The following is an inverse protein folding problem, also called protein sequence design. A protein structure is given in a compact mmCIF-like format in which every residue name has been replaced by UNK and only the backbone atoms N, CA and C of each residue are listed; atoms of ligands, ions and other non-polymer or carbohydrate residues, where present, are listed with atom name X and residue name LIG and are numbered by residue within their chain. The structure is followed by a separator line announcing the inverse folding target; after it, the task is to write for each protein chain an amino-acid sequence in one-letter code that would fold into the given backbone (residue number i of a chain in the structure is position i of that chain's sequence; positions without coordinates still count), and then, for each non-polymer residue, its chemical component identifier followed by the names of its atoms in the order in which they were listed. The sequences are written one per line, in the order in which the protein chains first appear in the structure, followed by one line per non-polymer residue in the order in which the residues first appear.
data_IF_305932997634
#
_entry.id   IF_305932997634
#
_cell.length_a   1.000
_cell.length_b   1.000
_cell.length_c   1.000
_cell.angle_alpha   90.00
_cell.angle_beta   90.00
_cell.angle_gamma   90.00
#
_symmetry.space_group_name_H-M   'P 1'
#
loop_
_entity.id
_entity.type
_entity.pdbx_description
1 polymer ?
#
# COMPACT_ATOMS: atom_id res chain seq x y z
N UNK A 1 -3.61 10.82 9.17
CA UNK A 1 -4.58 9.64 9.09
C UNK A 1 -4.94 9.55 10.04
N UNK A 2 -5.82 9.18 10.83
CA UNK A 2 -6.07 8.74 11.69
C UNK A 2 -4.98 7.46 12.49
N UNK A 3 -4.68 7.40 13.65
CA UNK A 3 -3.86 6.03 13.32
C UNK A 3 -4.98 4.52 14.04
N UNK A 4 -4.34 3.42 13.95
CA UNK A 4 -5.04 2.62 14.20
C UNK A 4 -5.53 2.74 15.42
N UNK A 5 -6.57 1.10 15.60
CA UNK A 5 -7.18 1.41 17.33
C UNK A 5 -5.87 0.66 17.97
N UNK A 6 -5.44 -0.02 18.23
CA UNK A 6 -3.85 -0.65 18.18
C UNK A 6 -3.07 0.34 18.91
N UNK A 7 -2.80 0.85 18.10
CA UNK A 7 -1.90 2.65 17.95
C UNK A 7 -2.63 3.21 19.06
N UNK A 8 -3.82 3.63 19.15
CA UNK A 8 -4.43 4.58 19.81
C UNK A 8 -5.06 4.06 21.42
N UNK A 9 -5.19 2.80 21.80
CA UNK A 9 -5.33 2.35 22.77
C UNK A 9 -3.81 2.03 23.74
N UNK A 10 -2.80 1.56 22.51
CA UNK A 10 -1.67 1.74 23.40
C UNK A 10 -1.07 3.16 23.62
N UNK A 11 -1.59 4.13 23.72
CA UNK A 11 -1.13 5.72 23.44
C UNK A 11 -2.38 6.19 24.73
N UNK A 12 -3.60 5.36 24.84
CA UNK A 12 -4.12 6.00 26.00
C UNK A 12 -4.59 4.52 25.78
N UNK A 13 -4.41 4.37 26.85
CA UNK A 13 -5.32 2.65 27.45
C UNK A 13 -6.48 3.31 28.55
N UNK A 14 -6.33 4.27 29.02
CA UNK A 14 -7.39 4.98 30.18
C UNK A 14 -8.95 5.52 29.00
N UNK A 15 -8.60 5.69 27.71
CA UNK A 15 -9.18 6.11 26.79
C UNK A 15 -10.25 4.98 25.74
N UNK A 16 -9.45 3.98 25.22
CA UNK A 16 -9.47 2.92 24.47
C UNK A 16 -9.51 1.60 25.09
N UNK A 17 -10.54 0.85 25.97
CA UNK A 17 -10.47 -0.21 26.44
C UNK A 17 -10.31 -0.96 26.16
N UNK A 18 -10.85 -1.08 24.54
CA UNK A 18 -9.80 -1.94 23.64
C UNK A 18 -9.44 -1.73 22.51
N UNK A 19 -8.63 -2.44 21.78
CA UNK A 19 -8.41 -2.17 20.46
C UNK A 19 -9.17 -2.70 19.43
N UNK A 20 -10.13 -3.53 19.77
CA UNK A 20 -11.25 -3.86 18.62
C UNK A 20 -11.63 -3.30 17.37
N UNK A 21 -11.97 -3.75 16.26
CA UNK A 21 -12.26 -2.73 14.98
C UNK A 21 -13.30 -2.05 15.06
N UNK A 22 -13.61 -0.86 15.16
CA UNK A 22 -14.94 -0.33 15.09
C UNK A 22 -16.11 -0.53 14.04
N UNK A 23 -15.59 -1.70 13.12
CA UNK A 23 -16.04 -2.18 11.91
C UNK A 23 -16.88 -2.95 12.01
N UNK A 24 -16.18 -3.84 12.50
CA UNK A 24 -16.33 -5.60 13.02
C UNK A 24 -16.36 -5.85 14.17
N UNK A 25 -15.76 -5.45 14.93
CA UNK A 25 -15.49 -5.55 16.38
C UNK A 25 -15.04 -6.95 16.75
N UNK A 26 -14.73 -7.43 15.84
CA UNK A 26 -14.58 -8.93 15.93
C UNK A 26 -12.81 -9.25 16.14
N UNK A 27 -12.09 -8.46 15.68
CA UNK A 27 -10.58 -8.60 15.46
C UNK A 27 -9.92 -7.10 16.11
N UNK A 28 -8.21 -7.21 16.60
CA UNK A 28 -7.98 -5.75 17.05
C UNK A 28 -7.65 -5.20 15.97
N UNK A 29 -8.14 -3.93 15.66
CA UNK A 29 -7.54 -3.29 14.00
C UNK A 29 -6.08 -2.62 14.27
N UNK A 30 -5.53 -3.26 13.51
CA UNK A 30 -3.83 -3.16 13.45
C UNK A 30 -4.38 -2.62 11.67
N UNK A 31 -3.13 -2.03 11.46
CA UNK A 31 -2.58 -1.57 9.89
C UNK A 31 -3.31 -2.92 9.00
N UNK A 32 -3.25 -4.17 9.09
CA UNK A 32 -3.43 -4.69 8.19
C UNK A 32 -4.77 -4.89 7.88
N UNK A 33 -5.55 -4.91 8.93
CA UNK A 33 -7.12 -5.38 9.16
C UNK A 33 -8.05 -4.15 8.97
N UNK A 34 -7.54 -3.01 8.62
CA UNK A 34 -8.22 -1.89 8.41
C UNK A 34 -8.85 -2.02 6.67
N UNK A 35 -7.62 -2.81 5.96
CA UNK A 35 -8.12 -3.04 4.75
C UNK A 35 -8.69 -3.70 4.33
N UNK A 36 -8.65 -4.89 5.19
CA UNK A 36 -8.62 -6.46 5.10
C UNK A 36 -10.11 -6.78 5.75
N UNK A 37 -10.77 -5.40 6.41
CA UNK A 37 -12.14 -6.01 7.68
C UNK A 37 -13.04 -6.27 7.13
N UNK A 38 -13.57 -7.74 7.29
CA UNK A 38 -14.33 -8.45 6.85
C UNK A 38 -15.99 -7.34 6.14
N UNK A 39 -15.98 -6.85 7.43
CA UNK A 39 -17.17 -5.65 6.99
C UNK A 39 -17.09 -4.66 6.14
N UNK A 40 -16.05 -4.48 5.58
CA UNK A 40 -15.32 -3.50 4.55
C UNK A 40 -15.48 -4.40 2.76
N UNK A 41 -15.89 -5.78 2.79
CA UNK A 41 -15.94 -6.77 2.19
C UNK A 41 -16.31 -5.83 0.54
N UNK A 42 -17.78 -5.53 0.36
CA UNK A 42 -18.77 -5.02 -0.50
C UNK A 42 -17.61 -3.76 -1.18
N UNK A 43 -17.06 -3.28 -0.19
CA UNK A 43 -16.52 -2.03 -0.71
C UNK A 43 -15.12 -2.81 -1.35
N UNK A 44 -14.64 -3.38 -0.65
CA UNK A 44 -13.14 -3.74 -1.29
C UNK A 44 -13.48 -4.42 -2.76
N UNK A 45 -14.77 -5.74 -2.60
CA UNK A 45 -14.72 -6.15 -4.18
C UNK A 45 -15.22 -4.79 -5.28
N UNK A 46 -15.63 -3.92 -4.77
CA UNK A 46 -16.50 -2.71 -5.99
C UNK A 46 -14.82 -1.63 -6.31
N UNK A 47 -13.98 -1.60 -5.27
CA UNK A 47 -12.67 -0.96 -5.60
C UNK A 47 -12.01 -1.91 -6.49
N UNK A 48 -11.44 -3.49 -6.36
CA UNK A 48 -11.16 -4.10 -7.45
C UNK A 48 -11.79 -4.03 -8.76
N UNK A 49 -13.18 -4.66 -8.64
CA UNK A 49 -13.93 -4.25 -10.11
C UNK A 49 -13.80 -3.19 -10.86
N UNK A 50 -13.74 -2.02 -10.14
CA UNK A 50 -13.72 -0.59 -10.93
C UNK A 50 -12.33 -0.17 -11.43
N UNK A 51 -11.54 -1.07 -10.59
CA UNK A 51 -10.19 -0.88 -11.03
C UNK A 51 -9.75 -1.63 -12.09
N UNK A 52 -9.96 -3.09 -12.25
CA UNK A 52 -10.32 -3.84 -13.47
C UNK A 52 -10.48 -3.22 -14.87
N UNK A 53 -11.99 -2.53 -14.41
CA UNK A 53 -12.67 -2.15 -15.72
C UNK A 53 -11.95 -0.86 -15.94
N UNK A 54 -11.17 0.05 -15.67
CA UNK A 54 -10.34 0.67 -15.89
C UNK A 54 -8.96 1.10 -16.71
N UNK A 55 -8.71 -0.65 -16.62
CA UNK A 55 -7.80 -1.41 -17.23
C UNK A 55 -7.44 -0.98 -18.86
N UNK A 56 -8.68 -0.98 -19.58
CA UNK A 56 -8.87 -1.02 -21.28
C UNK A 56 -8.35 0.86 -21.55
N UNK A 57 -9.09 1.66 -21.01
CA UNK A 57 -8.54 3.22 -20.52
C UNK A 57 -7.00 3.06 -20.07
N UNK A 58 -6.34 2.57 -19.59
CA UNK A 58 -4.79 3.26 -19.17
C UNK A 58 -4.11 2.13 -20.33
N UNK A 59 -4.31 1.17 -20.79
CA UNK A 59 -4.14 0.73 -21.92
C UNK A 59 -3.99 1.24 -23.13
N UNK A 60 -4.80 1.53 -23.68
CA UNK A 60 -5.04 2.84 -24.88
C UNK A 60 -4.16 3.81 -24.61
N UNK A 61 -4.14 4.62 -22.96
CA UNK A 61 -3.43 5.62 -22.98
C UNK A 61 -1.87 5.20 -23.31
N UNK A 62 -1.74 4.64 -22.45
CA UNK A 62 0.18 3.95 -22.69
C UNK A 62 0.15 3.60 -23.76
N UNK A 63 -0.34 2.94 -24.74
CA UNK A 63 0.01 2.42 -26.12
C UNK A 63 0.24 3.78 -26.76
N UNK A 64 -0.81 4.70 -26.87
CA UNK A 64 -0.63 6.11 -27.19
C UNK A 64 0.77 6.78 -27.35
N UNK A 65 0.96 7.05 -26.01
CA UNK A 65 2.27 7.05 -25.22
C UNK A 65 3.04 6.82 -25.84
N UNK A 66 3.67 5.58 -26.11
CA UNK A 66 4.38 4.81 -26.30
C UNK A 66 4.59 4.67 -27.85
N UNK A 67 3.68 4.95 -28.73
CA UNK A 67 3.80 5.25 -30.18
C UNK A 67 4.20 6.98 -30.03
N UNK A 68 3.60 7.75 -29.93
CA UNK A 68 3.94 9.25 -29.58
C UNK A 68 5.55 9.43 -29.77
N UNK A 69 6.23 8.62 -28.00
CA UNK A 69 7.62 8.16 -27.88
C UNK A 69 8.36 7.69 -28.72
N UNK A 70 7.54 6.70 -29.28
CA UNK A 70 8.63 6.11 -30.75
C UNK A 70 8.87 7.30 -31.74
N UNK A 71 7.58 7.63 -32.07
CA UNK A 71 7.75 8.93 -33.61
C UNK A 71 8.88 9.85 -33.27
N UNK A 72 8.55 10.35 -31.89
CA UNK A 72 9.95 11.11 -31.34
C UNK A 72 11.30 10.83 -31.13
N UNK A 73 11.39 9.52 -31.22
CA UNK A 73 12.65 8.64 -30.78
C UNK A 73 12.98 8.52 -32.72
N UNK A 74 12.38 8.16 -33.50
CA UNK A 74 12.61 7.95 -35.07
C UNK A 74 12.50 9.52 -36.20
N UNK A 75 12.05 10.51 -35.96
CA UNK A 75 12.59 11.44 -36.06
C UNK A 75 13.99 12.58 -35.49
N UNK A 76 13.82 12.19 -34.42
CA UNK A 76 15.51 12.40 -33.85
C UNK A 76 16.60 11.82 -34.63
N UNK A 77 16.41 10.13 -34.80
CA UNK A 77 17.12 9.46 -35.81
C UNK A 77 17.18 9.74 -37.19
N UNK A 78 16.13 10.62 -37.63
CA UNK A 78 16.23 10.23 -39.26
C UNK A 78 16.60 11.89 -39.36
N UNK A 79 16.86 12.81 -38.61
CA UNK A 79 17.72 13.77 -38.67
C UNK A 79 19.11 13.79 -38.28
N UNK A 80 19.43 12.04 -38.23
CA UNK A 80 20.65 12.35 -37.96
C UNK A 80 21.48 11.07 -38.91
N UNK A 81 20.45 10.67 -39.25
CA UNK A 81 20.22 9.19 -40.24
C UNK A 81 19.64 9.08 -41.37
N UNK A 82 19.76 10.34 -42.39
CA UNK A 82 18.15 9.68 -43.14
C UNK A 82 18.07 8.26 -43.83
N UNK A 83 16.81 8.09 -44.06
CA UNK A 83 16.42 7.30 -44.53
C UNK A 83 16.35 5.85 -43.17
N UNK A 84 15.73 6.13 -41.97
CA UNK A 84 15.72 5.17 -41.16
C UNK A 84 13.80 5.18 -41.09
N UNK A 85 13.80 3.33 -40.99
CA UNK A 85 12.68 2.73 -41.41
C UNK A 85 11.41 3.59 -39.83
N UNK A 86 10.61 3.42 -40.53
CA UNK A 86 9.76 4.17 -39.35
C UNK A 86 9.34 3.44 -38.54
N UNK A 87 8.85 3.31 -37.10
CA UNK A 87 8.32 2.75 -36.40
C UNK A 87 7.36 2.10 -36.53
N UNK A 88 7.10 0.52 -36.07
CA UNK A 88 5.74 -0.40 -35.89
C UNK A 88 4.76 0.42 -35.03
N UNK A 89 3.87 0.40 -35.41
CA UNK A 89 2.89 0.44 -34.74
C UNK A 89 1.97 0.08 -33.43
N UNK A 90 2.12 -0.03 -32.43
CA UNK A 90 1.49 -0.64 -31.32
C UNK A 90 0.13 -0.45 -31.65
N UNK A 91 -0.88 -1.61 -31.22
CA UNK A 91 -2.24 -1.50 -30.77
C UNK A 91 -2.60 -2.03 -29.65
N UNK A 92 -3.51 -1.54 -29.17
CA UNK A 92 -3.83 -1.80 -27.26
C UNK A 92 -4.90 -3.28 -27.79
N UNK A 93 -4.45 -4.48 -27.35
CA UNK A 93 -5.00 -5.43 -27.38
C UNK A 93 -5.74 -5.66 -25.75
N UNK A 94 -6.99 -5.62 -25.79
CA UNK A 94 -7.73 -5.92 -24.66
C UNK A 94 -7.78 -7.41 -24.12
N UNK A 95 -6.82 -7.60 -23.06
CA UNK A 95 -6.98 -8.94 -22.37
C UNK A 95 -8.58 -9.35 -21.91
N UNK A 96 -9.09 -10.49 -22.04
CA UNK A 96 -10.17 -10.76 -21.34
C UNK A 96 -10.16 -10.55 -20.00
N UNK A 97 -11.32 -10.23 -18.97
CA UNK A 97 -11.68 -10.46 -17.82
C UNK A 97 -10.96 -11.49 -16.98
N UNK A 98 -11.40 -12.90 -18.29
CA UNK A 98 -11.01 -14.23 -16.98
C UNK A 98 -9.32 -14.56 -17.01
N UNK A 99 -8.77 -14.19 -18.02
CA UNK A 99 -7.19 -13.73 -17.71
C UNK A 99 -6.70 -12.95 -17.05
N UNK A 100 -7.14 -11.37 -16.87
CA UNK A 100 -7.26 -10.72 -15.53
C UNK A 100 -7.40 -10.95 -14.22
N UNK A 101 -8.44 -11.58 -14.23
CA UNK A 101 -8.64 -12.08 -12.52
C UNK A 101 -7.67 -13.13 -12.16
N UNK A 102 -7.69 -14.20 -13.23
CA UNK A 102 -6.19 -15.20 -13.38
C UNK A 102 -5.12 -14.79 -13.30
N UNK A 103 -4.74 -13.24 -13.38
CA UNK A 103 -3.29 -12.91 -13.34
C UNK A 103 -2.77 -12.19 -12.29
N UNK A 104 -4.46 -11.48 -11.66
CA UNK A 104 -4.39 -11.31 -10.63
C UNK A 104 -4.27 -11.80 -9.06
N UNK A 105 -4.86 -12.71 -9.32
CA UNK A 105 -4.75 -13.96 -8.15
C UNK A 105 -3.06 -14.49 -8.24
N UNK A 106 -2.30 -14.75 -9.55
CA UNK A 106 -1.24 -15.24 -9.03
C UNK A 106 -0.46 -13.92 -8.55
N UNK A 107 -0.53 -13.00 -8.60
CA UNK A 107 0.26 -11.87 -8.27
C UNK A 107 -0.05 -11.18 -6.26
N UNK A 108 -1.14 -11.52 -6.29
CA UNK A 108 -1.93 -11.75 -4.81
C UNK A 108 -2.21 -12.79 -4.16
N UNK A 109 -1.64 -13.00 -3.37
CA UNK A 109 -2.02 -14.65 -2.25
C UNK A 109 -3.68 -14.43 -0.89
N UNK A 110 -3.65 -12.84 -1.03
CA UNK A 110 -4.52 -12.90 -0.59
C UNK A 110 -6.30 -12.53 -1.15
N UNK A 111 -6.22 -12.71 -2.31
CA UNK A 111 -7.53 -11.58 -3.38
C UNK A 111 -8.10 -13.17 -3.25
N UNK A 112 -8.03 -14.45 -2.98
CA UNK A 112 -8.94 -15.38 -2.57
C UNK A 112 -10.53 -14.72 -2.27
N UNK A 113 -9.97 -14.03 -1.40
CA UNK A 113 -11.56 -13.82 -1.01
C UNK A 113 -12.42 -12.99 -1.67
N UNK A 114 -12.04 -12.07 -3.11
CA UNK A 114 -12.84 -10.93 -3.15
C UNK A 114 -13.54 -11.62 -4.40
N UNK A 115 -13.34 -12.73 -5.16
CA UNK A 115 -14.00 -13.13 -6.18
C UNK A 115 -14.02 -14.60 -6.24
N UNK A 116 -15.02 -15.76 -6.64
CA UNK A 116 -14.46 -17.06 -6.51
C UNK A 116 -14.20 -17.46 -7.40
N UNK A 117 -12.59 -17.54 -8.40
CA UNK A 117 -12.45 -18.19 -9.17
C UNK A 117 -13.04 -18.96 -10.03
N UNK A 118 -13.64 -19.18 -11.07
CA UNK A 118 -14.46 -20.32 -12.15
C UNK A 118 -13.48 -21.46 -11.35
N UNK A 119 -14.02 -22.28 -11.28
CA UNK A 119 -13.45 -23.87 -11.19
C UNK A 119 -12.57 -24.16 -12.43
N UNK A 120 -11.19 -24.33 -12.16
CA UNK A 120 -10.35 -24.63 -13.36
C UNK A 120 -9.01 -23.47 -13.81
N UNK A 121 -9.39 -22.43 -13.27
CA UNK A 121 -8.42 -21.26 -13.98
C UNK A 121 -7.64 -21.17 -13.44
N UNK A 122 -7.05 -21.51 -11.50
CA UNK A 122 -6.38 -20.81 -10.79
C UNK A 122 -5.06 -21.44 -11.23
N UNK A 123 -4.08 -20.31 -11.32
CA UNK A 123 -2.70 -20.96 -11.63
C UNK A 123 -2.24 -20.43 -10.32
N UNK A 124 -1.24 -21.74 -9.87
CA UNK A 124 -0.50 -21.71 -8.40
C UNK A 124 -0.12 -19.62 -8.25
N UNK A 125 -0.08 -19.54 -7.11
CA UNK A 125 0.47 -18.04 -6.98
C UNK A 125 1.77 -17.86 -7.46
N UNK A 126 2.53 -16.66 -7.75
CA UNK A 126 4.04 -16.58 -8.04
C UNK A 126 4.41 -16.49 -6.68
N UNK A 127 5.89 -17.41 -6.93
CA UNK A 127 6.89 -17.16 -5.29
C UNK A 127 6.79 -15.97 -5.37
N UNK A 128 6.96 -14.37 -5.65
CA UNK A 128 6.73 -13.12 -5.06
C UNK A 128 5.37 -12.77 -5.08
N UNK A 129 4.62 -13.67 -5.25
CA UNK A 129 2.69 -13.13 -4.76
C UNK A 129 3.05 -11.79 -3.56
N UNK A 130 2.32 -10.65 -3.73
CA UNK A 130 2.16 -9.94 -2.79
C UNK A 130 0.95 -9.78 -1.75
N UNK A 131 0.52 -9.08 -0.72
CA UNK A 131 -0.49 -9.07 0.00
C UNK A 131 -1.13 -7.66 -0.66
N UNK A 132 -2.46 -8.27 -0.85
CA UNK A 132 -3.70 -7.05 -1.51
C UNK A 132 -3.67 -6.08 -0.55
N UNK A 133 -3.00 -5.52 0.52
CA UNK A 133 -2.79 -4.28 1.44
C UNK A 133 -1.60 -3.94 0.88
N UNK A 134 -0.77 -4.27 0.19
CA UNK A 134 0.10 -3.45 -0.14
C UNK A 134 -0.57 -2.84 -1.53
N UNK A 135 -0.88 -3.25 -2.40
CA UNK A 135 -1.87 -2.72 -3.37
C UNK A 135 -2.83 -1.70 -2.84
N UNK A 136 -3.50 -1.59 -1.80
CA UNK A 136 -4.27 -0.41 -1.57
C UNK A 136 -2.89 0.58 -0.26
N UNK A 137 -2.17 0.08 -0.32
CA UNK A 137 -1.45 1.00 0.26
C UNK A 137 -0.38 1.96 -0.86
N UNK A 138 -0.89 1.82 -2.44
CA UNK A 138 -0.09 2.22 -3.50
C UNK A 138 1.30 1.41 -3.95
N UNK A 139 1.80 0.56 -3.36
CA UNK A 139 3.14 -0.11 -3.73
C UNK A 139 2.81 -0.95 -4.90
N UNK A 140 3.60 -0.49 -5.71
CA UNK A 140 3.90 -1.21 -6.74
C UNK A 140 4.84 -2.71 -6.58
N UNK A 141 4.66 -4.00 -6.68
CA UNK A 141 5.27 -5.21 -6.73
C UNK A 141 5.21 -5.66 -7.82
N UNK A 142 6.50 -5.89 -8.32
CA UNK A 142 6.84 -6.73 -9.43
C UNK A 142 5.95 -7.74 -9.85
N UNK A 143 5.50 -8.44 -9.48
CA UNK A 143 4.61 -9.41 -9.52
C UNK A 143 3.73 -9.07 -10.05
N UNK A 144 3.00 -8.07 -10.08
CA UNK A 144 1.96 -8.14 -10.86
C UNK A 144 2.28 -7.59 -12.15
N UNK A 145 4.06 -6.58 -12.07
CA UNK A 145 4.46 -6.69 -13.99
C UNK A 145 4.53 -8.47 -14.47
N UNK A 146 5.36 -9.00 -13.81
CA UNK A 146 5.17 -10.55 -14.06
C UNK A 146 4.07 -11.12 -14.70
N UNK A 147 3.18 -11.23 -13.89
CA UNK A 147 1.69 -11.67 -14.06
C UNK A 147 1.19 -10.92 -15.11
N UNK A 148 1.33 -10.02 -15.80
CA UNK A 148 0.53 -8.97 -16.68
C UNK A 148 1.41 -8.96 -17.87
N UNK A 149 2.85 -8.92 -17.85
CA UNK A 149 3.55 -9.21 -19.38
C UNK A 149 3.53 -10.17 -19.88
N UNK A 150 2.89 -11.39 -19.83
CA UNK A 150 2.60 -12.52 -20.32
C UNK A 150 0.80 -11.93 -21.58
N UNK A 151 -0.04 -11.44 -20.73
CA UNK A 151 -1.31 -10.79 -21.25
C UNK A 151 -1.51 -9.56 -21.60
N UNK A 152 -0.36 -8.75 -21.57
CA UNK A 152 -0.71 -7.27 -21.94
C UNK A 152 0.31 -7.30 -23.43
N UNK A 153 0.25 -6.93 -24.24
CA UNK A 153 0.92 -6.74 -25.19
C UNK A 153 1.09 -5.52 -25.59
N UNK A 154 2.73 -6.13 -25.67
CA UNK A 154 3.13 -4.49 -25.89
C UNK A 154 5.00 -4.53 -25.26
N UNK A 155 5.70 -3.45 -25.10
CA UNK A 155 6.79 -3.17 -24.91
C UNK A 155 6.77 -3.61 -22.88
N UNK A 156 7.52 -3.62 -22.00
CA UNK A 156 7.42 -3.56 -20.55
C UNK A 156 6.87 -2.27 -20.08
N UNK A 157 7.41 -1.09 -20.54
CA UNK A 157 7.10 0.32 -20.34
C UNK A 157 5.64 0.48 -20.52
N UNK A 158 4.72 -0.30 -21.49
CA UNK A 158 3.41 0.09 -21.09
C UNK A 158 2.64 -1.11 -20.20
N UNK A 159 3.16 -2.05 -19.68
CA UNK A 159 2.56 -3.12 -18.50
C UNK A 159 2.72 -2.36 -17.32
N UNK A 160 3.97 -1.47 -17.36
CA UNK A 160 4.59 -0.94 -16.13
C UNK A 160 3.44 0.14 -16.01
N UNK A 161 2.96 1.09 -17.10
CA UNK A 161 2.49 2.03 -16.99
C UNK A 161 0.87 1.91 -16.20
N UNK A 162 0.58 0.79 -17.20
CA UNK A 162 -1.00 0.24 -17.09
C UNK A 162 -1.06 -0.05 -15.24
N UNK A 163 0.25 -0.76 -14.59
CA UNK A 163 0.02 -1.16 -13.24
C UNK A 163 0.22 -0.22 -12.73
N UNK A 164 0.86 0.86 -12.61
CA UNK A 164 1.12 1.98 -11.87
C UNK A 164 -0.03 3.15 -11.76
N UNK A 165 -1.34 2.81 -13.35
CA UNK A 165 -2.58 3.53 -13.39
C UNK A 165 -3.57 2.71 -12.11
N UNK A 166 -3.86 1.43 -12.00
CA UNK A 166 -4.19 0.74 -11.43
C UNK A 166 -4.02 0.45 -10.25
N UNK A 167 -2.52 0.33 -9.44
CA UNK A 167 -2.33 0.83 -8.50
C UNK A 167 -2.86 1.69 -7.47
N UNK A 168 -2.71 2.87 -8.25
CA UNK A 168 -3.18 4.03 -8.02
C UNK A 168 -3.91 4.37 -8.02
N UNK A 169 -5.08 3.39 -8.50
CA UNK A 169 -6.52 3.25 -8.95
C UNK A 169 -7.02 2.83 -7.22
N UNK A 170 -6.91 1.78 -7.06
CA UNK A 170 -6.84 1.02 -5.61
C UNK A 170 -6.15 1.56 -4.71
N UNK A 171 -5.53 2.58 -4.33
CA UNK A 171 -4.72 3.25 -2.89
C UNK A 171 -5.99 4.55 -3.19
N UNK A 172 -5.99 4.98 -3.91
CA UNK A 172 -7.12 5.97 -4.34
C UNK A 172 -8.53 5.64 -3.66
N UNK A 173 -9.11 4.96 -4.22
CA UNK A 173 -10.27 4.21 -3.86
C UNK A 173 -10.76 3.74 -2.45
N UNK A 174 -8.94 2.79 -2.04
CA UNK A 174 -9.10 2.07 -0.69
C UNK A 174 -9.22 3.38 0.35
N UNK A 175 -8.52 4.59 0.32
CA UNK A 175 -8.88 5.70 0.56
C UNK A 175 -9.76 6.26 0.99
N UNK A 176 -10.69 6.53 -0.35
CA UNK A 176 -11.85 7.02 0.12
C UNK A 176 -13.36 6.27 0.33
N UNK A 177 -13.29 4.68 0.92
CA UNK A 177 -13.91 3.73 0.64
C UNK A 177 -13.91 3.61 1.74
N UNK A 178 -13.01 3.13 2.26
CA UNK A 178 -12.20 2.32 3.16
C UNK A 178 -11.71 2.79 4.33
N UNK A 179 -10.61 3.33 4.30
CA UNK A 179 -10.29 4.24 5.14
C UNK A 179 -10.95 5.70 5.92
N UNK A 180 -11.56 6.31 4.81
CA UNK A 180 -12.27 7.47 5.30
C UNK A 180 -13.55 6.87 6.18
N UNK A 181 -14.31 5.71 5.56
CA UNK A 181 -15.66 5.09 6.58
C UNK A 181 -14.99 4.54 7.46
N UNK A 182 -13.88 4.00 7.88
CA UNK A 182 -13.16 3.40 9.01
C UNK A 182 -13.16 4.84 10.21
N UNK A 183 -12.07 5.60 9.35
CA UNK A 183 -12.32 7.03 10.26
C UNK A 183 -13.80 8.00 10.81
N UNK A 184 -14.39 7.62 10.21
CA UNK A 184 -15.66 8.31 10.35
C UNK A 184 -16.82 7.22 11.66
N UNK A 185 -16.55 5.89 11.23
CA UNK A 185 -17.10 5.02 12.11
C UNK A 185 -16.10 5.19 13.60
N UNK A 186 -15.24 5.35 13.69
CA UNK A 186 -14.09 5.73 14.92
C UNK A 186 -14.45 7.09 15.78
N UNK A 187 -14.78 7.71 14.75
CA UNK A 187 -15.03 9.21 15.25
C UNK A 187 -16.55 9.59 15.96
N UNK A 188 -17.04 8.51 15.58
CA UNK A 188 -18.82 8.44 15.52
C UNK A 188 -18.59 7.55 17.34
N UNK A 189 -17.93 6.73 17.32
CA UNK A 189 -17.81 6.16 18.57
C UNK A 189 -17.14 6.54 19.46
N UNK A 190 -15.71 7.02 19.05
CA UNK A 190 -15.18 8.20 20.19
C UNK A 190 -16.44 9.39 20.95
N UNK A 191 -17.22 9.96 19.98
CA UNK A 191 -18.04 10.72 20.68
C UNK A 191 -19.07 10.13 21.28
N UNK A 192 -19.34 9.36 21.43
CA UNK A 192 -20.46 8.46 22.33
C UNK A 192 -19.41 7.70 23.65
N UNK A 193 -18.30 7.88 23.47
CA UNK A 193 -17.18 7.48 25.28
C UNK A 193 -16.93 8.84 25.37
N UNK A 194 -17.55 9.95 24.84
CA UNK A 194 -17.14 11.00 25.41
C UNK A 194 -15.59 12.20 25.04
N UNK A 195 -14.88 11.09 24.25
CA UNK A 195 -13.17 11.16 23.31
C UNK A 195 -13.35 12.47 23.06
N UNK A 196 -12.47 13.22 23.29
CA UNK A 196 -12.46 14.73 22.38
C UNK A 196 -11.33 14.84 21.67
N UNK A 197 -11.17 15.50 20.34
CA UNK A 197 -10.01 16.06 19.83
C UNK A 197 -8.63 16.07 20.74
N UNK A 198 -9.41 17.28 21.63
CA UNK A 198 -8.24 17.66 22.96
C UNK A 198 -7.39 16.80 23.62
N UNK A 199 -8.23 15.49 24.22
CA UNK A 199 -7.64 14.33 25.03
C UNK A 199 -6.44 13.81 24.60
N UNK A 200 -6.86 13.64 23.25
CA UNK A 200 -6.10 12.67 22.39
C UNK A 200 -4.48 13.81 22.34
N UNK A 201 -4.23 15.25 22.36
CA UNK A 201 -3.12 15.79 22.45
C UNK A 201 -2.42 16.00 23.85
N UNK A 202 -2.65 15.65 25.16
CA UNK A 202 -2.63 15.49 26.63
C UNK A 202 -1.48 14.31 26.06
N UNK A 203 -0.08 14.56 26.16
CA UNK A 203 1.21 13.24 26.54
C UNK A 203 0.04 12.76 27.72
N UNK A 204 0.58 11.67 27.43
CA UNK A 204 0.56 10.63 28.88
C UNK A 204 1.75 11.17 29.93
N UNK A 205 1.60 11.99 30.90
CA UNK A 205 2.76 12.32 31.59
C UNK A 205 3.36 11.38 31.93
N UNK A 206 4.80 11.07 31.50
CA UNK A 206 6.05 9.85 32.12
C UNK A 206 6.14 8.78 31.16
N UNK A 207 5.59 8.21 30.85
CA UNK A 207 6.18 7.32 28.96
C UNK A 207 6.43 7.05 27.98
N UNK A 208 7.83 7.31 27.73
CA UNK A 208 8.67 7.48 26.37
C UNK A 208 8.13 6.50 25.28
N UNK A 209 7.73 6.94 24.41
CA UNK A 209 6.87 6.26 22.84
C UNK A 209 7.86 6.26 21.73
N UNK A 210 7.80 4.82 21.68
CA UNK A 210 8.96 4.33 20.43
C UNK A 210 7.89 4.58 19.51
N UNK A 211 8.14 6.04 18.25
CA UNK A 211 7.61 5.95 17.29
C UNK A 211 8.10 4.67 15.81
N UNK A 212 8.71 4.11 15.68
CA UNK A 212 9.40 3.33 15.01
C UNK A 212 8.67 1.78 15.49
N UNK A 213 8.00 1.52 16.31
CA UNK A 213 7.28 0.56 16.94
C UNK A 213 5.79 0.33 17.12
N UNK A 214 5.68 1.70 17.91
CA UNK A 214 4.36 1.74 17.80
C UNK A 214 3.69 1.66 19.24
N UNK A 215 5.27 1.24 20.15
CA UNK A 215 5.06 0.79 22.06
C UNK A 215 5.45 1.43 23.07
N UNK A 216 4.72 1.43 24.19
CA UNK A 216 5.12 2.13 25.26
C UNK A 216 6.51 1.47 25.33
N UNK A 217 7.34 2.15 25.95
CA UNK A 217 8.98 1.68 26.03
C UNK A 217 8.87 1.83 28.01
N UNK A 218 9.84 1.01 27.91
CA UNK A 218 10.21 0.81 29.23
C UNK A 218 10.40 2.29 30.07
N UNK A 219 10.65 2.42 31.49
CA UNK A 219 11.36 3.69 31.64
C UNK A 219 12.59 3.84 31.52
N UNK A 220 13.77 2.86 31.79
CA UNK A 220 14.97 2.88 31.11
C UNK A 220 14.90 3.04 29.65
N UNK A 221 14.05 3.20 28.97
CA UNK A 221 14.14 2.58 27.12
C UNK A 221 14.10 3.71 26.50
N UNK A 222 15.29 4.30 25.59
CA UNK A 222 15.31 5.09 24.73
C UNK A 222 14.09 5.30 23.57
N UNK A 223 13.79 6.09 22.75
CA UNK A 223 12.92 5.92 21.42
C UNK A 223 13.55 5.27 20.45
N UNK A 224 14.75 5.08 20.44
CA UNK A 224 15.40 4.13 19.68
C UNK A 224 15.55 2.75 19.64
N UNK A 225 14.20 2.10 21.04
CA UNK A 225 14.51 1.11 21.66
C UNK A 225 15.16 0.30 22.28
N UNK A 226 16.62 1.06 22.83
CA UNK A 226 17.71 0.67 23.58
C UNK A 226 17.77 1.09 24.99
N UNK A 227 17.99 0.80 25.76
CA UNK A 227 18.40 0.98 27.05
C UNK A 227 18.90 2.21 26.94
N UNK A 228 18.86 3.02 27.92
CA UNK A 228 19.52 4.66 28.66
C UNK A 228 21.17 4.67 28.49
N UNK A 229 21.21 3.58 29.57
CA UNK A 229 22.29 2.95 29.76
C UNK A 229 23.47 3.22 28.33
N UNK A 230 23.12 2.41 27.33
CA UNK A 230 23.65 2.22 25.91
C UNK A 230 23.97 3.49 25.15
N UNK A 231 23.56 4.84 25.76
CA UNK A 231 23.71 6.19 25.45
C UNK A 231 24.97 7.05 25.53
N UNK A 232 26.49 7.06 25.02
CA UNK A 232 27.34 7.56 25.06
C UNK A 232 27.87 9.07 24.99
N UNK A 233 26.76 9.64 26.11
CA UNK A 233 27.64 11.20 26.27
C UNK A 233 26.35 11.91 25.51
N UNK A 234 25.10 11.62 25.85
CA UNK A 234 23.89 12.03 25.38
C UNK A 234 23.65 11.70 23.79
N UNK A 235 24.52 10.77 23.01
CA UNK A 235 24.35 10.64 21.60
C UNK A 235 23.38 9.29 21.23
N UNK A 236 22.25 9.14 20.82
CA UNK A 236 21.77 8.11 20.99
C UNK A 236 22.13 7.14 19.57
N UNK A 237 22.65 5.82 20.15
CA UNK A 237 23.41 4.88 18.85
C UNK A 237 22.23 5.10 18.07
N UNK A 238 20.34 5.07 17.74
CA UNK A 238 19.73 4.78 16.87
C UNK A 238 19.77 5.84 16.21
N UNK A 239 19.79 7.18 16.57
CA UNK A 239 19.29 8.61 16.21
C UNK A 239 21.24 8.57 14.35
N UNK A 240 20.66 7.87 14.02
CA UNK A 240 21.44 7.86 12.65
C UNK A 240 20.47 8.37 11.46
N UNK A 241 20.50 9.33 11.50
CA UNK A 241 19.90 9.69 9.86
C UNK A 241 20.19 8.89 8.68
N UNK A 242 20.17 7.74 8.77
CA UNK A 242 20.24 7.11 7.78
C UNK A 242 19.48 6.29 6.96
N UNK A 243 19.13 6.93 5.69
CA UNK A 243 18.56 6.74 4.35
C UNK A 243 18.36 5.47 4.02
N UNK A 244 20.05 4.76 4.41
CA UNK A 244 20.11 3.20 3.78
C UNK A 244 19.45 2.40 4.63
N UNK A 245 19.29 2.72 6.47
CA UNK A 245 18.54 2.18 6.71
C UNK A 245 17.08 1.84 7.00
N UNK A 246 16.79 3.34 6.59
CA UNK A 246 15.11 3.55 6.19
C UNK A 246 14.71 3.00 5.47
N UNK A 247 15.67 2.53 3.61
CA UNK A 247 14.88 2.07 3.00
C UNK A 247 15.58 -0.07 3.24
N UNK A 248 16.02 -0.04 4.11
CA UNK A 248 16.58 -1.56 4.56
C UNK A 248 15.11 -2.06 5.18
N UNK A 249 14.91 -1.11 6.44
CA UNK A 249 13.25 -1.71 6.92
C UNK A 249 12.02 -1.27 5.76
N UNK A 250 12.13 -0.60 5.36
CA UNK A 250 10.89 -0.34 4.12
C UNK A 250 10.73 -1.88 3.35
N UNK A 251 12.54 -2.46 2.79
CA UNK A 251 12.67 -3.72 2.16
C UNK A 251 11.85 -5.14 3.14
N UNK A 252 13.03 -4.78 4.36
CA UNK A 252 12.36 -5.83 5.35
C UNK A 252 11.07 -5.61 5.68
N UNK A 253 9.98 -4.80 5.33
CA UNK A 253 8.53 -4.85 5.89
C UNK A 253 8.13 -5.48 4.27
N UNK A 254 8.35 -5.07 3.48
CA UNK A 254 7.61 -5.43 1.99
C UNK A 254 8.09 -7.22 2.25
N UNK A 255 8.46 -7.33 2.62
CA UNK A 255 9.65 -9.08 3.11
C UNK A 255 8.76 -9.96 4.29
N UNK A 256 7.78 -8.98 4.59
CA UNK A 256 7.55 -9.38 5.99
C UNK A 256 7.97 -9.98 7.52
N UNK A 257 9.22 -9.49 7.55
CA UNK A 257 10.30 -9.62 8.61
C UNK A 257 10.04 -8.41 9.63
N UNK A 258 9.86 -7.48 9.10
CA UNK A 258 9.49 -6.14 10.43
C UNK A 258 8.06 -5.66 10.22
N UNK A 259 7.17 -4.99 10.76
CA UNK A 259 6.41 -4.27 10.89
C UNK A 259 6.34 -2.65 10.53
N UNK A 260 6.33 -2.21 9.83
CA UNK A 260 6.09 -0.54 9.64
C UNK A 260 4.40 0.02 10.13
N UNK A 261 4.67 0.98 10.35
CA UNK A 261 3.81 1.96 10.20
C UNK A 261 3.35 2.42 9.05
N UNK A 262 2.12 2.65 8.49
CA UNK A 262 1.65 3.70 7.31
C UNK A 262 2.40 5.02 6.85
N UNK A 263 2.68 5.40 8.02
CA UNK A 263 3.60 6.64 7.99
C UNK A 263 4.74 6.20 7.15
N UNK A 264 5.60 5.18 7.94
CA UNK A 264 7.04 5.18 7.92
C UNK A 264 6.68 4.52 6.50
N UNK A 265 5.74 3.68 6.06
CA UNK A 265 5.44 2.92 4.57
C UNK A 265 5.40 4.07 3.53
N UNK A 266 4.94 5.40 3.88
CA UNK A 266 4.34 6.18 2.67
C UNK A 266 5.18 7.30 2.47
N UNK A 267 7.10 7.19 3.70
CA UNK A 267 8.17 8.17 2.77
C UNK A 267 7.80 9.66 3.74
N UNK A 268 6.29 9.90 4.50
CA UNK A 268 6.05 11.30 5.16
C UNK A 268 6.41 11.08 6.61
N UNK A 269 7.84 11.18 6.66
CA UNK A 269 8.06 11.74 8.19
C UNK A 269 8.77 13.09 7.83
N UNK A 270 7.64 14.00 8.21
CA UNK A 270 7.93 15.29 8.75
C UNK A 270 7.76 14.83 10.36
N UNK A 271 9.30 14.91 10.44
CA UNK A 271 9.66 15.29 12.14
C UNK A 271 9.22 16.52 12.71
N UNK A 272 8.42 16.73 13.49
CA UNK A 272 8.47 18.11 14.40
C UNK A 272 8.49 17.21 15.61
#
# INVERSE_FOLDING_TARGET
MLPTLTVMQARHPDMYADALCCLCRAAPEDNDHVWTCPNSYNQQQLIWADAVASIPKWGRAAIRKANEDADTRHRKQQARTPNVAAPKRLQWYQPSDTLLWASLYSAFHDLSAFRPPEQGQLKAPLASACSVVTAYQGLLHSALIEAWRPIIKGPRSVVVAVAHQFIRRLDRDALARLWKTRCEVTIAWEKTQGIRPKMKKQAQTGQPWNNASGTILPPDTCQCGKPNTDHHQGLCPGAQDNPTLADQRLLACVRGQVHLSTLEKMGKIHFL
#
